data_IF_130848203916
#
_entry.id   IF_130848203916
#
_cell.length_a   1.000
_cell.length_b   1.000
_cell.length_c   1.000
_cell.angle_alpha   90.00
_cell.angle_beta   90.00
_cell.angle_gamma   90.00
#
_symmetry.space_group_name_H-M   'P 1'
#
loop_
_entity.id
_entity.type
_entity.pdbx_description
1 polymer ?
#
# COMPACT_ATOMS: atom_id res chain seq x y z
N UNK A 1 -20.07 -34.18 11.79
CA UNK A 1 -21.01 -33.53 10.62
C UNK A 1 -21.71 -32.32 10.46
N UNK A 2 -21.41 -31.05 10.40
CA UNK A 2 -21.38 -30.27 9.67
C UNK A 2 -21.09 -29.02 9.99
N UNK A 3 -20.46 -28.38 9.09
CA UNK A 3 -19.28 -27.21 9.12
C UNK A 3 -21.08 -26.51 7.70
N UNK A 4 -21.34 -25.78 8.72
CA UNK A 4 -22.30 -24.88 8.30
C UNK A 4 -21.58 -23.35 7.39
N UNK A 5 -20.96 -23.66 6.20
CA UNK A 5 -20.92 -22.35 5.58
C UNK A 5 -21.53 -21.31 5.09
N UNK A 6 -21.17 -20.44 5.78
CA UNK A 6 -22.21 -19.52 5.72
C UNK A 6 -21.66 -18.79 4.56
N UNK A 7 -21.97 -19.46 3.26
CA UNK A 7 -22.30 -18.55 1.99
C UNK A 7 -23.06 -16.91 1.70
N UNK A 8 -22.30 -16.21 1.86
CA UNK A 8 -22.87 -15.03 1.95
C UNK A 8 -23.24 -15.01 0.36
N UNK A 9 -25.18 -15.06 0.56
CA UNK A 9 -25.56 -14.99 -0.72
C UNK A 9 -25.68 -12.91 -0.97
N UNK A 10 -24.06 -12.67 -1.48
CA UNK A 10 -24.30 -11.56 -2.26
C UNK A 10 -25.30 -10.84 -2.97
N UNK A 11 -26.52 -10.42 -2.14
CA UNK A 11 -27.65 -9.49 -3.56
C UNK A 11 -28.74 -9.65 -3.19
N UNK A 12 -28.87 -8.48 -2.86
CA UNK A 12 -30.47 -7.82 -3.29
C UNK A 12 -30.66 -6.39 -2.54
N UNK A 13 -29.88 -5.56 -3.03
CA UNK A 13 -30.39 -3.72 -2.75
C UNK A 13 -29.66 -3.63 -4.12
N UNK A 14 -31.17 -2.62 -4.66
CA UNK A 14 -31.07 -2.50 -6.26
C UNK A 14 -29.93 -1.67 -6.67
N UNK A 15 -28.81 -1.78 -7.68
CA UNK A 15 -27.80 -1.84 -8.10
C UNK A 15 -27.19 -2.81 -8.76
N UNK A 16 -26.77 -2.64 -10.28
CA UNK A 16 -26.20 -3.25 -11.12
C UNK A 16 -25.13 -4.75 -10.05
N UNK A 17 -25.66 -5.74 -9.88
CA UNK A 17 -24.28 -6.80 -9.02
C UNK A 17 -22.90 -6.83 -9.86
N UNK A 18 -21.95 -5.84 -9.46
CA UNK A 18 -20.47 -5.85 -10.29
C UNK A 18 -19.66 -6.91 -9.15
N UNK A 19 -18.99 -7.68 -9.29
CA UNK A 19 -18.01 -8.44 -8.49
C UNK A 19 -16.86 -8.61 -9.62
N UNK A 20 -15.58 -8.41 -9.18
CA UNK A 20 -14.73 -8.84 -9.78
C UNK A 20 -14.22 -9.97 -9.86
N UNK A 21 -14.47 -10.82 -8.84
CA UNK A 21 -14.32 -12.87 -8.74
C UNK A 21 -15.24 -12.97 -10.75
N UNK A 22 -16.73 -12.38 -11.04
CA UNK A 22 -17.05 -12.34 -11.99
C UNK A 22 -16.04 -12.48 -13.34
N UNK A 23 -15.93 -11.26 -13.26
CA UNK A 23 -14.81 -10.05 -14.17
C UNK A 23 -13.53 -11.43 -14.41
N UNK A 24 -12.94 -11.72 -13.55
CA UNK A 24 -11.79 -12.77 -13.66
C UNK A 24 -12.38 -13.78 -14.55
N UNK A 25 -13.34 -14.60 -14.54
CA UNK A 25 -14.35 -15.55 -15.26
C UNK A 25 -14.73 -15.11 -15.94
N UNK A 26 -14.63 -13.61 -16.81
CA UNK A 26 -15.05 -13.61 -17.74
C UNK A 26 -14.81 -13.92 -18.96
N UNK A 27 -15.35 -13.73 -20.10
CA UNK A 27 -14.51 -13.89 -21.54
C UNK A 27 -14.39 -12.60 -22.29
N UNK A 28 -14.48 -11.70 -22.07
CA UNK A 28 -14.91 -10.56 -22.09
C UNK A 28 -13.80 -9.38 -21.05
N UNK A 29 -12.91 -10.03 -19.96
CA UNK A 29 -12.97 -9.19 -18.74
C UNK A 29 -11.78 -8.51 -19.43
N UNK A 30 -11.25 -8.38 -20.25
CA UNK A 30 -10.53 -7.07 -21.05
C UNK A 30 -10.86 -5.92 -21.34
N UNK A 31 -12.27 -5.55 -21.47
CA UNK A 31 -13.43 -4.48 -21.79
C UNK A 31 -13.90 -4.13 -20.52
N UNK A 32 -13.66 -4.93 -19.28
CA UNK A 32 -13.78 -4.05 -17.98
C UNK A 32 -12.56 -3.26 -17.46
N UNK A 33 -12.79 -1.93 -17.03
CA UNK A 33 -11.69 -1.14 -16.67
C UNK A 33 -11.00 -1.34 -15.15
N UNK A 34 -9.89 -1.49 -15.74
CA UNK A 34 -9.45 -2.13 -13.99
C UNK A 34 -9.42 -3.79 -13.76
N UNK A 35 -9.41 -4.27 -14.84
CA UNK A 35 -9.60 -5.73 -14.69
C UNK A 35 -7.99 -6.45 -14.47
N UNK A 36 -6.97 -5.38 -15.29
CA UNK A 36 -5.25 -5.74 -14.61
C UNK A 36 -4.99 -5.20 -13.41
N UNK A 37 -5.65 -4.89 -12.69
CA UNK A 37 -5.03 -4.69 -11.26
C UNK A 37 -6.19 -5.39 -10.26
N UNK A 38 -7.63 -5.35 -10.22
CA UNK A 38 -8.67 -5.67 -9.59
C UNK A 38 -9.10 -7.07 -9.85
N UNK A 39 -8.80 -7.80 -11.02
CA UNK A 39 -9.36 -9.15 -11.37
C UNK A 39 -7.88 -9.62 -12.50
N UNK A 40 -6.92 -9.49 -11.34
CA UNK A 40 -5.54 -10.36 -12.18
C UNK A 40 -5.92 -11.72 -12.25
N UNK A 41 -5.60 -12.63 -13.64
CA UNK A 41 -5.46 -13.81 -14.21
C UNK A 41 -4.41 -14.17 -14.42
N UNK A 42 -3.76 -15.76 -13.85
CA UNK A 42 -2.67 -16.55 -14.45
C UNK A 42 -1.76 -16.45 -13.47
N UNK A 43 -0.42 -17.12 -14.06
CA UNK A 43 0.54 -17.34 -13.14
C UNK A 43 1.33 -15.99 -12.98
N UNK A 44 1.03 -14.70 -13.57
CA UNK A 44 2.00 -13.56 -13.46
C UNK A 44 1.70 -13.54 -12.36
N UNK A 45 0.45 -13.00 -11.61
CA UNK A 45 0.79 -12.58 -10.33
C UNK A 45 0.67 -13.34 -9.47
N UNK A 46 1.17 -14.68 -9.03
CA UNK A 46 1.17 -15.25 -8.04
C UNK A 46 2.67 -14.97 -7.54
N UNK A 47 2.50 -14.66 -5.96
CA UNK A 47 3.64 -14.30 -5.11
C UNK A 47 3.93 -12.81 -5.62
N UNK A 48 3.40 -12.26 -6.15
CA UNK A 48 3.68 -10.58 -6.28
C UNK A 48 2.52 -9.75 -5.59
N UNK A 49 2.87 -9.07 -5.32
CA UNK A 49 2.03 -7.51 -4.72
C UNK A 49 1.75 -6.50 -5.68
N UNK A 50 0.69 -6.36 -6.21
CA UNK A 50 0.07 -5.56 -8.04
C UNK A 50 0.26 -4.12 -7.37
N UNK A 51 -0.35 -4.12 -5.70
CA UNK A 51 -0.87 -2.82 -4.96
C UNK A 51 0.57 -2.25 -3.86
N UNK A 52 1.55 -2.61 -4.30
CA UNK A 52 2.94 -2.36 -3.61
C UNK A 52 2.77 -0.64 -3.67
N UNK A 53 2.89 -0.21 -4.54
CA UNK A 53 2.98 0.98 -4.53
C UNK A 53 2.29 2.09 -3.93
N UNK A 54 0.88 1.59 -3.64
CA UNK A 54 -0.04 2.33 -2.67
C UNK A 54 0.12 1.85 -1.15
N UNK A 55 0.73 0.50 -0.91
CA UNK A 55 1.37 0.35 0.61
C UNK A 55 2.06 1.03 1.27
N UNK A 56 2.88 1.88 0.67
CA UNK A 56 4.11 2.48 1.00
C UNK A 56 3.70 3.79 1.35
N UNK A 57 2.73 4.24 1.52
CA UNK A 57 1.91 5.49 2.18
C UNK A 57 0.84 4.92 2.88
N UNK A 58 0.81 3.73 3.47
CA UNK A 58 -0.56 3.74 4.31
C UNK A 58 -0.07 3.45 5.71
N UNK A 59 1.09 3.92 5.94
CA UNK A 59 2.16 3.01 7.49
C UNK A 59 1.44 4.46 8.47
N UNK A 60 1.21 5.13 8.28
CA UNK A 60 0.94 6.65 8.92
C UNK A 60 0.00 7.93 8.52
N UNK A 61 -0.50 7.49 7.02
CA UNK A 61 -1.61 8.50 6.55
C UNK A 61 -2.55 9.24 7.80
N UNK A 62 -2.76 10.10 8.07
CA UNK A 62 -3.97 10.70 8.72
C UNK A 62 -5.09 11.23 7.61
N UNK A 63 -5.91 10.48 7.41
CA UNK A 63 -7.14 10.22 7.01
C UNK A 63 -7.71 11.94 6.18
N UNK A 64 -7.05 12.96 7.00
CA UNK A 64 -7.17 14.04 6.30
C UNK A 64 -6.02 14.48 5.75
N UNK A 65 -5.09 13.95 5.46
CA UNK A 65 -3.46 14.44 5.22
C UNK A 65 -3.71 14.24 3.90
N UNK A 66 -3.69 15.62 2.81
CA UNK A 66 -3.17 15.48 1.51
C UNK A 66 -2.02 14.86 0.95
N UNK A 67 -1.96 13.90 -0.39
CA UNK A 67 -0.79 13.33 -0.77
C UNK A 67 0.61 14.40 -0.68
N UNK A 68 0.74 15.78 -0.83
CA UNK A 68 1.67 16.49 -1.04
C UNK A 68 2.05 17.20 0.50
N UNK A 69 1.33 17.05 1.47
CA UNK A 69 1.66 16.95 2.84
C UNK A 69 2.35 15.79 3.26
N UNK A 70 1.56 14.64 3.04
CA UNK A 70 2.86 13.19 3.67
C UNK A 70 4.13 13.10 2.17
N UNK A 71 4.09 13.79 1.43
CA UNK A 71 5.35 13.75 0.79
C UNK A 71 6.25 14.90 1.22
N UNK A 72 5.71 15.70 1.47
CA UNK A 72 6.77 16.79 2.72
C UNK A 72 7.19 16.05 3.50
N UNK A 73 6.27 15.51 4.53
CA UNK A 73 6.47 14.66 5.82
C UNK A 73 8.01 14.20 5.50
N UNK A 74 7.51 13.06 4.76
CA UNK A 74 8.35 11.66 4.15
C UNK A 74 9.59 12.46 3.91
N UNK A 75 9.51 13.47 2.95
CA UNK A 75 10.82 14.23 2.74
C UNK A 75 11.85 14.83 4.06
N UNK A 76 10.96 15.49 4.68
CA UNK A 76 11.50 16.37 6.38
C UNK A 76 12.16 15.05 6.47
N UNK A 77 11.94 13.77 6.99
CA UNK A 77 11.97 12.54 7.93
C UNK A 77 13.52 11.87 6.79
N UNK A 78 13.05 11.80 5.91
CA UNK A 78 14.69 11.24 5.27
C UNK A 78 15.89 12.50 5.45
N UNK A 79 15.69 13.63 5.43
CA UNK A 79 16.72 14.89 5.03
C UNK A 79 17.39 14.99 6.88
N UNK A 80 16.19 15.02 8.07
CA UNK A 80 16.57 14.56 9.24
C UNK A 80 17.29 13.35 9.26
N UNK A 81 17.06 12.21 8.81
CA UNK A 81 18.24 11.12 9.05
C UNK A 81 19.27 11.03 8.46
N UNK A 82 19.08 11.67 7.08
CA UNK A 82 20.74 12.48 6.69
C UNK A 82 21.70 13.09 7.67
N UNK A 83 20.73 14.00 7.84
CA UNK A 83 21.64 15.37 9.10
C UNK A 83 22.07 14.43 9.92
N UNK A 84 21.42 13.44 10.46
CA UNK A 84 21.88 12.92 11.75
C UNK A 84 23.11 12.19 11.76
N UNK A 85 22.73 11.21 10.61
CA UNK A 85 24.01 10.62 10.45
C UNK A 85 25.12 11.33 9.58
N UNK A 86 25.26 12.63 9.07
CA UNK A 86 26.05 13.43 8.78
C UNK A 86 26.86 14.05 10.39
N UNK A 87 26.09 14.47 11.74
CA UNK A 87 26.04 15.13 12.85
C UNK A 87 27.07 13.95 13.38
N UNK A 88 27.02 12.26 13.48
CA UNK A 88 27.17 11.28 13.84
C UNK A 88 28.96 10.96 13.58
N UNK A 89 28.75 11.54 12.09
CA UNK A 89 30.02 11.21 11.02
C UNK A 89 30.88 12.50 11.57
N UNK A 90 30.74 13.28 11.71
CA UNK A 90 31.13 14.64 11.90
C UNK A 90 31.94 14.48 13.64
N UNK A 91 30.83 14.28 14.35
CA UNK A 91 31.37 14.49 16.20
C UNK A 91 32.32 13.15 15.65
N UNK A 92 32.37 11.86 15.02
CA UNK A 92 33.46 10.81 15.11
C UNK A 92 34.91 11.64 14.57
N UNK A 93 34.71 12.69 13.76
CA UNK A 93 35.90 13.27 13.30
C UNK A 93 36.51 13.83 13.84
N UNK A 94 35.85 14.82 14.65
CA UNK A 94 36.16 15.77 15.64
C UNK A 94 36.60 15.52 16.96
N UNK A 95 36.55 13.64 17.28
CA UNK A 95 36.56 12.83 18.58
C UNK A 95 35.75 12.89 19.73
N UNK A 96 34.82 13.73 18.87
CA UNK A 96 33.78 13.96 19.96
C UNK A 96 32.83 12.86 20.69
N UNK A 97 32.08 12.65 21.05
CA UNK A 97 31.43 11.23 21.66
C UNK A 97 29.71 11.62 21.09
N UNK A 98 28.95 10.69 20.46
CA UNK A 98 27.87 10.97 19.59
C UNK A 98 27.05 11.36 20.43
N UNK A 99 26.32 12.32 19.50
CA UNK A 99 24.94 12.99 20.35
C UNK A 99 23.80 12.28 21.39
N UNK A 100 23.46 12.46 21.99
CA UNK A 100 22.32 11.94 22.93
C UNK A 100 21.60 12.64 22.88
N UNK A 101 20.72 11.74 22.30
CA UNK A 101 19.40 11.32 21.18
C UNK A 101 18.03 11.35 22.70
N UNK A 102 17.04 12.25 22.65
CA UNK A 102 15.58 12.05 23.16
C UNK A 102 14.82 11.26 22.76
#
# INVERSE_FOLDING_TARGET
MDLVATVRKSGSRGGVNFSWDEVATSAHRENYLGHSLKAPVGRWQQGKDLQWYAKADAGNADPNETDEDRQARIRREEIQKIKEAEEDAIAKALGLPPPVRN
#
